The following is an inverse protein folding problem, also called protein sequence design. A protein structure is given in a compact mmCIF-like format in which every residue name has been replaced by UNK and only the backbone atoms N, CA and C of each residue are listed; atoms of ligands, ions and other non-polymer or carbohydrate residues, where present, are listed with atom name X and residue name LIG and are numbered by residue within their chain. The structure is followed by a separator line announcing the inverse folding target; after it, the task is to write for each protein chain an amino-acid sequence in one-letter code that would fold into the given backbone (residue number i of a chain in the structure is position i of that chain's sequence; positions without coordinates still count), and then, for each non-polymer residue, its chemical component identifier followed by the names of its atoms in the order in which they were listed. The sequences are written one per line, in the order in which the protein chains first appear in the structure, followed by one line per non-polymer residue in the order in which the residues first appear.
data_IF_925143717801
#
_entry.id   IF_925143717801
#
_cell.length_a   1.000
_cell.length_b   1.000
_cell.length_c   1.000
_cell.angle_alpha   90.00
_cell.angle_beta   90.00
_cell.angle_gamma   90.00
#
_symmetry.space_group_name_H-M   'P 1'
#
loop_
_entity.id
_entity.type
_entity.pdbx_description
1 polymer ?
#
# COMPACT_ATOMS: atom_id res chain seq x y z
N UNK A 1 -22.33 -7.38 16.47
CA UNK A 1 -21.02 -8.09 16.46
C UNK A 1 -19.95 -7.53 15.24
N UNK A 2 -18.97 -7.11 15.34
CA UNK A 2 -18.49 -6.41 13.81
C UNK A 2 -17.16 -7.43 13.30
N UNK A 3 -17.39 -7.21 11.81
CA UNK A 3 -16.64 -8.24 11.51
C UNK A 3 -14.77 -7.99 11.37
N UNK A 4 -13.95 -8.57 12.01
CA UNK A 4 -12.73 -8.36 11.89
C UNK A 4 -12.29 -8.80 10.26
N UNK A 5 -10.80 -7.76 9.79
CA UNK A 5 -10.98 -7.88 8.86
C UNK A 5 -8.90 -7.80 8.54
N UNK A 6 -8.49 -8.47 8.04
CA UNK A 6 -7.10 -8.23 7.83
C UNK A 6 -6.60 -8.13 6.46
N UNK A 7 -5.77 -6.72 6.31
CA UNK A 7 -5.47 -5.93 4.84
C UNK A 7 -4.09 -6.10 5.06
N UNK A 8 -3.95 -6.90 3.90
CA UNK A 8 -2.15 -6.97 3.33
C UNK A 8 -1.75 -6.36 2.48
N UNK A 9 -0.71 -4.94 3.07
CA UNK A 9 -0.14 -3.98 2.25
C UNK A 9 -0.96 -2.61 2.11
N UNK A 10 -0.50 -1.85 2.69
CA UNK A 10 -1.08 -0.29 2.66
C UNK A 10 -0.51 0.41 1.32
N UNK A 11 -0.26 -0.55 0.15
CA UNK A 11 -0.38 0.10 -0.95
C UNK A 11 -1.75 0.89 -1.12
N UNK A 12 -1.87 1.83 -2.43
CA UNK A 12 -3.20 1.99 -3.21
C UNK A 12 -4.38 1.27 -2.95
N UNK A 13 -4.70 0.14 -2.88
CA UNK A 13 -5.48 -0.85 -3.04
C UNK A 13 -6.14 -1.29 -1.38
N UNK A 14 -4.54 -1.20 -0.45
CA UNK A 14 -5.10 -1.57 0.65
C UNK A 14 -5.56 -0.08 1.59
N UNK A 15 -5.06 0.80 1.10
CA UNK A 15 -5.78 1.78 1.73
C UNK A 15 -7.50 2.13 1.29
N UNK A 16 -7.85 1.90 0.14
CA UNK A 16 -8.93 1.98 -0.17
C UNK A 16 -9.93 0.68 0.52
N UNK A 17 -9.18 -0.98 0.66
CA UNK A 17 -10.02 -1.29 1.27
C UNK A 17 -10.25 -1.28 2.97
N UNK A 18 -9.18 -0.59 3.21
CA UNK A 18 -9.31 -0.23 4.68
C UNK A 18 -10.74 0.96 4.95
N UNK A 19 -10.87 1.88 3.83
CA UNK A 19 -11.62 2.70 3.57
C UNK A 19 -13.19 1.89 3.79
N UNK A 20 -13.43 1.36 2.34
CA UNK A 20 -14.44 0.33 2.33
C UNK A 20 -14.79 -0.59 3.59
N UNK A 21 -14.03 -1.11 4.44
CA UNK A 21 -14.05 -2.05 5.53
C UNK A 21 -14.81 -0.74 6.60
N UNK A 22 -14.27 0.17 6.92
CA UNK A 22 -15.05 1.30 7.97
C UNK A 22 -16.50 1.95 7.52
N UNK A 23 -16.79 2.32 6.22
CA UNK A 23 -17.55 2.77 5.48
C UNK A 23 -18.74 1.40 5.65
N UNK A 24 -18.56 -0.16 5.56
CA UNK A 24 -19.44 -0.89 5.67
C UNK A 24 -19.49 -1.52 7.39
N UNK A 25 -18.86 -0.47 8.12
CA UNK A 25 -19.41 -0.92 9.78
C UNK A 25 -18.05 -2.28 10.09
N UNK A 26 -17.09 -2.90 9.30
CA UNK A 26 -16.06 -3.80 9.67
C UNK A 26 -15.46 -3.31 10.21
N UNK A 27 -14.24 -3.95 11.16
CA UNK A 27 -13.41 -3.52 12.12
C UNK A 27 -11.58 -4.19 10.73
N UNK A 28 -10.85 -3.42 10.21
CA UNK A 28 -9.86 -3.63 9.54
C UNK A 28 -8.40 -3.50 10.30
N UNK A 29 -7.78 -4.81 10.27
CA UNK A 29 -6.07 -4.70 10.38
C UNK A 29 -5.72 -4.49 9.69
N UNK A 30 -4.29 -3.45 9.57
CA UNK A 30 -3.62 -3.63 8.20
C UNK A 30 -2.07 -4.25 8.87
N UNK A 31 -1.29 -5.13 7.66
CA UNK A 31 -0.55 -5.53 7.76
C UNK A 31 0.84 -5.33 6.55
N UNK A 32 1.27 -4.33 6.62
CA UNK A 32 2.44 -3.17 5.83
C UNK A 32 3.93 -3.64 5.99
N UNK A 33 4.59 -4.38 5.47
CA UNK A 33 5.84 -4.95 5.22
C UNK A 33 7.16 -3.80 5.18
N UNK A 34 7.00 -2.48 5.08
CA UNK A 34 7.79 -1.55 4.98
C UNK A 34 7.22 -0.52 6.19
N UNK A 35 8.01 -0.01 6.27
CA UNK A 35 8.14 1.20 7.59
C UNK A 35 6.93 2.47 7.44
N UNK A 36 6.32 2.29 6.44
CA UNK A 36 5.75 3.53 6.42
C UNK A 36 4.83 2.75 4.82
N UNK A 37 3.32 3.68 4.56
CA UNK A 37 2.47 3.43 3.97
C UNK A 37 2.95 3.99 2.26
N UNK A 38 1.84 3.91 1.25
CA UNK A 38 1.91 4.45 0.14
C UNK A 38 2.11 3.06 -1.00
N UNK A 39 2.95 2.45 -1.00
CA UNK A 39 3.33 0.93 -1.58
C UNK A 39 4.37 1.51 -2.74
N UNK A 40 3.84 1.04 -4.01
CA UNK A 40 4.39 2.20 -5.07
C UNK A 40 4.37 3.30 -5.34
N UNK A 41 3.50 4.00 -4.74
CA UNK A 41 4.03 5.48 -5.05
C UNK A 41 4.61 6.24 -3.80
N UNK A 42 5.31 5.56 -2.71
CA UNK A 42 6.03 6.47 -1.62
C UNK A 42 7.37 5.86 -2.60
N UNK A 43 8.00 6.72 -3.11
CA UNK A 43 9.42 7.24 -3.35
C UNK A 43 10.46 6.89 -2.71
N UNK A 44 11.08 5.76 -2.32
CA UNK A 44 12.19 5.76 -1.69
C UNK A 44 13.78 5.90 -2.16
N UNK A 45 14.27 7.27 -1.42
CA UNK A 45 15.79 7.23 -2.11
C UNK A 45 16.80 6.28 -1.33
N UNK A 46 17.13 5.33 -2.66
CA UNK A 46 18.33 4.09 -2.86
C UNK A 46 17.64 3.13 -2.57
N UNK A 47 16.07 2.88 -3.00
CA UNK A 47 15.65 1.22 -3.60
C UNK A 47 16.27 0.95 -4.88
N UNK A 48 17.34 -0.11 -4.74
CA UNK A 48 17.53 -1.34 -6.24
C UNK A 48 16.02 -0.82 -6.99
N UNK A 49 15.89 -0.53 -7.97
CA UNK A 49 15.35 -0.46 -9.18
C UNK A 49 14.51 -1.70 -9.00
N UNK A 50 13.78 -2.31 -9.05
CA UNK A 50 12.79 -3.70 -9.17
C UNK A 50 11.44 -2.89 -9.20
N UNK A 51 11.24 -1.87 -9.81
CA UNK A 51 9.81 -1.88 -10.63
C UNK A 51 9.58 -0.68 -11.51
N UNK A 52 10.43 0.08 -12.05
CA UNK A 52 10.63 1.13 -12.92
C UNK A 52 11.65 1.62 -13.95
N UNK A 53 11.58 0.87 -15.26
CA UNK A 53 12.54 1.26 -16.35
C UNK A 53 12.75 2.89 -15.92
N UNK A 54 13.75 2.74 -15.96
CA UNK A 54 14.40 4.10 -15.84
C UNK A 54 14.37 4.52 -17.45
N UNK A 55 13.45 5.29 -17.85
CA UNK A 55 13.59 6.05 -18.97
C UNK A 55 14.86 7.38 -18.92
N UNK A 56 16.30 6.70 -19.02
CA UNK A 56 16.99 7.31 -19.08
C UNK A 56 17.89 6.76 -19.96
N UNK A 57 17.53 6.93 -21.63
CA UNK A 57 18.43 6.76 -22.65
C UNK A 57 17.77 8.00 -23.63
N UNK A 58 17.59 9.01 -23.74
CA UNK A 58 18.09 9.88 -24.42
C UNK A 58 19.11 11.42 -24.28
N UNK A 59 20.66 10.19 -24.73
CA UNK A 59 21.40 11.26 -25.14
C UNK A 59 21.42 11.38 -26.79
#
# INVERSE_FOLDING_TARGET
MTRRVAVIGAGASGLVCIKSCLDEGLEPVCFESSDDIGGLWRFKVGGATSGGTLCNHLG
#
